data_IF_468424087322
#
_entry.id   IF_468424087322
#
_cell.length_a   1.000
_cell.length_b   1.000
_cell.length_c   1.000
_cell.angle_alpha   90.00
_cell.angle_beta   90.00
_cell.angle_gamma   90.00
#
_symmetry.space_group_name_H-M   'P 1'
#
loop_
_entity.id
_entity.type
_entity.pdbx_description
1 polymer ?
#
# COMPACT_ATOMS: atom_id res chain seq x y z
N UNK A 1 -27.85 -9.38 -29.45
CA UNK A 1 -26.86 -9.56 -28.22
C UNK A 1 -26.66 -9.28 -27.05
N UNK A 2 -26.97 -10.15 -25.93
CA UNK A 2 -26.66 -9.86 -24.67
C UNK A 2 -26.08 -8.87 -24.64
N UNK A 3 -25.85 -7.54 -23.99
CA UNK A 3 -24.64 -6.75 -23.78
C UNK A 3 -24.66 -7.30 -22.01
N UNK A 4 -23.26 -7.28 -21.86
CA UNK A 4 -22.64 -7.56 -20.69
C UNK A 4 -21.45 -6.45 -20.11
N UNK A 5 -21.14 -6.23 -18.94
CA UNK A 5 -20.70 -5.11 -18.14
C UNK A 5 -18.73 -5.63 -18.32
N UNK A 6 -17.91 -5.19 -18.37
CA UNK A 6 -16.67 -5.66 -18.52
C UNK A 6 -16.40 -6.50 -17.14
N UNK A 7 -16.15 -5.71 -15.71
CA UNK A 7 -16.14 -6.60 -14.59
C UNK A 7 -16.95 -7.68 -14.59
N UNK A 8 -17.67 -7.90 -15.19
CA UNK A 8 -18.63 -9.12 -14.68
C UNK A 8 -18.36 -10.00 -15.72
N UNK A 9 -18.40 -9.78 -17.13
CA UNK A 9 -17.63 -11.19 -18.45
C UNK A 9 -16.85 -11.48 -17.79
N UNK A 10 -15.54 -10.66 -17.25
CA UNK A 10 -13.96 -10.67 -16.75
C UNK A 10 -13.75 -12.00 -15.96
N UNK A 11 -14.97 -11.80 -15.06
CA UNK A 11 -15.26 -12.90 -14.12
C UNK A 11 -15.83 -13.59 -14.37
N UNK A 12 -16.88 -13.96 -15.04
CA UNK A 12 -17.43 -15.28 -16.07
C UNK A 12 -16.32 -16.02 -16.84
N UNK A 13 -15.61 -15.53 -17.35
CA UNK A 13 -14.75 -15.97 -18.33
C UNK A 13 -13.47 -16.12 -17.74
N UNK A 14 -13.30 -16.13 -15.89
CA UNK A 14 -12.31 -16.96 -15.57
C UNK A 14 -10.89 -15.84 -15.11
N UNK A 15 -11.45 -14.89 -15.84
CA UNK A 15 -10.00 -13.80 -15.34
C UNK A 15 -9.58 -13.12 -14.35
N UNK A 16 -10.54 -13.44 -13.43
CA UNK A 16 -10.22 -12.75 -12.37
C UNK A 16 -11.33 -13.50 -11.11
N UNK A 17 -10.81 -14.14 -9.95
CA UNK A 17 -11.44 -14.77 -8.81
C UNK A 17 -12.99 -13.67 -8.50
N UNK A 18 -12.76 -12.46 -7.86
CA UNK A 18 -14.30 -11.68 -7.90
C UNK A 18 -14.38 -10.56 -9.05
N UNK A 19 -15.34 -9.59 -9.00
CA UNK A 19 -15.36 -8.51 -9.65
C UNK A 19 -14.97 -7.42 -8.97
N UNK A 20 -14.63 -7.22 -7.94
CA UNK A 20 -13.34 -6.52 -7.33
C UNK A 20 -12.29 -6.52 -7.83
N UNK A 21 -11.40 -7.87 -8.20
CA UNK A 21 -10.45 -7.68 -8.58
C UNK A 21 -10.44 -7.35 -10.15
N UNK A 22 -11.73 -7.31 -10.74
CA UNK A 22 -11.74 -7.29 -12.25
C UNK A 22 -12.02 -5.73 -12.45
N UNK A 23 -12.37 -5.06 -11.61
CA UNK A 23 -12.61 -3.77 -11.52
C UNK A 23 -11.08 -3.01 -11.61
N UNK A 24 -10.55 -3.52 -10.40
CA UNK A 24 -9.29 -3.38 -10.55
C UNK A 24 -8.30 -3.36 -11.50
N UNK A 25 -8.29 -4.67 -12.28
CA UNK A 25 -7.75 -4.87 -13.29
C UNK A 25 -7.86 -4.32 -14.47
N UNK A 26 -9.11 -3.73 -15.16
CA UNK A 26 -10.03 -3.07 -15.98
C UNK A 26 -8.99 -1.61 -15.78
N UNK A 27 -9.57 -1.25 -14.64
CA UNK A 27 -8.47 0.28 -14.44
C UNK A 27 -7.24 0.20 -14.35
N UNK A 28 -6.20 -0.90 -14.13
CA UNK A 28 -5.13 -0.38 -14.30
C UNK A 28 -4.89 -0.77 -15.88
N UNK A 29 -6.17 -0.84 -17.02
CA UNK A 29 -5.16 -1.37 -18.18
C UNK A 29 -4.55 -2.75 -18.38
N UNK A 30 -5.20 -3.67 -18.06
CA UNK A 30 -4.73 -5.15 -18.04
C UNK A 30 -6.01 -5.78 -18.73
N UNK A 31 -6.98 -5.57 -18.83
CA UNK A 31 -7.89 -6.93 -19.51
C UNK A 31 -8.49 -5.49 -21.07
N UNK A 32 -8.22 -6.67 -22.00
CA UNK A 32 -8.00 -6.48 -23.87
C UNK A 32 -8.99 -6.84 -24.21
N UNK A 33 -9.76 -7.02 -25.01
CA UNK A 33 -10.09 -7.79 -26.41
C UNK A 33 -9.95 -8.72 -27.10
N UNK A 34 -9.84 -10.04 -27.64
CA UNK A 34 -9.52 -10.50 -28.57
C UNK A 34 -8.72 -10.00 -29.70
N UNK A 35 -9.47 -8.51 -30.01
CA UNK A 35 -8.97 -7.56 -30.92
C UNK A 35 -8.23 -6.96 -30.50
N UNK A 36 -7.36 -6.87 -29.66
CA UNK A 36 -6.08 -6.24 -28.66
C UNK A 36 -7.06 -4.99 -28.36
N UNK A 37 -8.00 -4.65 -28.48
CA UNK A 37 -8.72 -3.42 -28.10
C UNK A 37 -8.57 -3.43 -26.31
N UNK A 38 -8.20 -2.09 -25.64
CA UNK A 38 -7.83 -2.00 -24.43
C UNK A 38 -9.47 -1.50 -23.72
N UNK A 39 -9.32 -1.89 -22.64
CA UNK A 39 -10.66 -1.65 -21.55
C UNK A 39 -10.42 -1.36 -20.85
N UNK A 40 -10.93 -0.13 -20.09
CA UNK A 40 -10.36 0.73 -19.48
C UNK A 40 -11.53 1.45 -18.39
N UNK A 41 -12.92 1.20 -18.78
CA UNK A 41 -13.72 0.98 -18.00
C UNK A 41 -14.84 -0.35 -17.46
N UNK A 42 -14.67 -0.37 -16.25
CA UNK A 42 -15.14 -1.69 -15.58
C UNK A 42 -16.87 -1.82 -15.78
N UNK A 43 -17.48 -0.85 -16.52
CA UNK A 43 -19.00 -0.74 -16.07
C UNK A 43 -19.43 -0.31 -17.78
N UNK A 44 -18.15 -0.35 -18.69
CA UNK A 44 -18.60 -0.31 -20.06
C UNK A 44 -19.55 -1.78 -20.34
N UNK A 45 -20.56 -1.23 -21.31
CA UNK A 45 -21.38 -2.60 -21.77
C UNK A 45 -20.52 -3.27 -23.28
N UNK A 46 -20.37 -4.09 -23.16
CA UNK A 46 -19.98 -5.23 -24.13
C UNK A 46 -20.40 -6.52 -24.99
N UNK A 47 -20.50 -6.75 -26.03
CA UNK A 47 -21.17 -8.34 -26.37
C UNK A 47 -20.90 -9.02 -25.20
N UNK A 48 -21.66 -9.70 -24.72
CA UNK A 48 -21.23 -10.96 -24.04
C UNK A 48 -20.41 -12.22 -24.27
N UNK A 49 -20.48 -11.94 -25.79
CA UNK A 49 -19.57 -13.13 -26.78
C UNK A 49 -18.45 -12.76 -26.75
N UNK A 50 -17.54 -11.31 -26.47
CA UNK A 50 -16.06 -11.03 -26.55
C UNK A 50 -15.50 -11.59 -25.47
N UNK A 51 -14.37 -12.46 -26.60
CA UNK A 51 -13.45 -12.86 -25.61
C UNK A 51 -12.21 -11.92 -25.03
N UNK A 52 -12.38 -12.08 -23.63
CA UNK A 52 -11.38 -11.10 -22.98
C UNK A 52 -10.09 -11.88 -22.68
N UNK A 53 -8.86 -11.14 -22.66
CA UNK A 53 -7.70 -11.28 -22.62
C UNK A 53 -6.85 -10.19 -21.62
N UNK A 54 -6.15 -10.94 -20.42
CA UNK A 54 -5.27 -10.02 -19.62
C UNK A 54 -4.33 -9.87 -20.22
N UNK A 55 -3.45 -8.81 -20.67
CA UNK A 55 -2.41 -8.71 -21.16
C UNK A 55 -1.53 -7.70 -20.16
N UNK A 56 0.04 -8.05 -19.69
CA UNK A 56 0.82 -7.69 -18.60
C UNK A 56 0.80 -8.31 -18.02
N UNK A 57 1.93 -7.79 -16.92
CA UNK A 57 2.46 -8.83 -15.46
C UNK A 57 0.72 -8.79 -14.65
N UNK A 58 0.21 -9.68 -13.83
CA UNK A 58 -0.60 -9.71 -12.72
C UNK A 58 0.12 -8.99 -11.76
N UNK A 59 -0.40 -8.03 -11.09
CA UNK A 59 0.26 -7.65 -9.70
C UNK A 59 0.39 -8.78 -8.72
N UNK A 60 2.06 -8.68 -8.28
CA UNK A 60 2.14 -9.72 -7.46
C UNK A 60 1.59 -9.80 -6.25
N UNK A 61 1.09 -8.47 -5.89
CA UNK A 61 0.49 -8.29 -4.69
C UNK A 61 -1.11 -7.59 -4.72
N UNK A 62 -1.60 -7.31 -3.74
CA UNK A 62 -3.21 -7.40 -3.45
C UNK A 62 -3.43 -5.52 -3.78
N UNK A 63 -1.95 -4.72 -4.08
CA UNK A 63 -2.08 -3.21 -4.59
C UNK A 63 -0.49 -3.23 -5.21
N UNK A 64 -0.68 -2.37 -6.20
CA UNK A 64 0.66 -1.58 -6.49
C UNK A 64 1.57 -0.99 -4.98
N UNK A 65 0.70 -0.40 -3.75
CA UNK A 65 1.57 0.01 -2.84
C UNK A 65 3.16 -1.41 -2.78
N UNK A 66 2.80 -2.32 -3.02
CA UNK A 66 3.70 -4.24 -2.90
C UNK A 66 4.93 -3.82 -4.13
N UNK A 67 4.50 -3.26 -4.96
CA UNK A 67 6.04 -2.79 -5.76
C UNK A 67 7.13 -1.20 -4.93
N UNK A 68 6.44 -0.98 -4.41
CA UNK A 68 6.93 0.17 -4.08
C UNK A 68 7.88 -0.61 -2.48
N UNK A 69 7.55 -1.58 -1.82
CA UNK A 69 8.25 -1.82 -1.24
C UNK A 69 9.48 -2.90 -1.60
N UNK A 70 9.01 -3.85 -2.27
CA UNK A 70 9.82 -4.71 -3.15
C UNK A 70 10.82 -3.88 -3.94
N UNK A 71 10.50 -2.83 -4.04
CA UNK A 71 12.11 -1.65 -4.85
C UNK A 71 12.76 -1.73 -3.33
N UNK A 72 11.99 -0.92 -2.87
CA UNK A 72 12.69 -0.66 -1.50
C UNK A 72 14.02 -1.66 -0.58
N UNK A 73 13.41 -2.91 -0.49
CA UNK A 73 13.72 -4.17 0.11
C UNK A 73 15.18 -4.29 -0.75
N UNK A 74 14.88 -4.08 -2.08
CA UNK A 74 16.13 -4.29 -3.54
C UNK A 74 17.04 -3.32 -3.12
N UNK A 75 17.04 -1.94 -2.91
CA UNK A 75 17.75 -0.87 -2.99
C UNK A 75 18.71 -0.26 -1.59
N UNK A 76 17.69 -0.11 -0.20
CA UNK A 76 18.12 -0.15 0.88
C UNK A 76 18.67 -1.69 1.53
N UNK A 77 18.87 -2.85 1.56
CA UNK A 77 19.49 -3.60 2.07
C UNK A 77 18.26 -4.01 3.48
N UNK A 78 16.87 -3.51 3.32
CA UNK A 78 15.94 -3.79 4.14
C UNK A 78 15.56 -5.10 4.35
N UNK A 79 15.91 -5.55 5.24
CA UNK A 79 15.84 -7.39 5.45
C UNK A 79 14.36 -6.96 6.47
N UNK A 80 13.32 -8.05 5.58
CA UNK A 80 12.02 -8.55 6.42
C UNK A 80 11.97 -9.84 6.84
N UNK A 81 13.01 -10.88 6.91
CA UNK A 81 12.82 -12.26 6.56
C UNK A 81 12.97 -12.46 8.17
N UNK A 82 11.92 -12.98 8.36
CA UNK A 82 11.63 -13.92 10.04
C UNK A 82 11.45 -12.35 10.79
N UNK A 83 11.12 -11.48 10.36
CA UNK A 83 11.16 -10.16 11.16
C UNK A 83 9.52 -9.81 11.25
N UNK A 84 9.41 -9.12 12.71
CA UNK A 84 8.27 -8.54 12.82
C UNK A 84 8.07 -7.34 12.38
N UNK A 85 6.50 -6.92 11.55
CA UNK A 85 7.07 -5.74 10.43
C UNK A 85 5.34 -5.30 11.31
N UNK A 86 5.57 -3.94 11.31
CA UNK A 86 4.55 -2.72 11.54
C UNK A 86 4.46 -2.14 9.94
N UNK A 87 3.17 -2.52 9.50
CA UNK A 87 3.07 -1.70 8.11
C UNK A 87 1.70 -0.40 8.88
N UNK A 88 2.41 0.83 8.69
CA UNK A 88 1.70 2.01 9.21
C UNK A 88 0.93 2.66 7.94
N UNK A 89 -0.11 2.76 8.18
CA UNK A 89 -0.99 3.29 6.68
C UNK A 89 -1.19 2.03 5.55
N UNK A 90 -1.81 1.06 5.96
CA UNK A 90 -1.33 -0.39 5.37
C UNK A 90 -2.67 -0.69 4.38
N UNK A 91 -3.95 0.31 4.29
CA UNK A 91 -4.71 0.38 3.31
C UNK A 91 -5.46 -1.13 2.98
N UNK A 92 -4.94 -1.39 1.60
CA UNK A 92 -5.38 -2.59 0.83
C UNK A 92 -4.37 -3.80 1.39
N UNK A 93 -2.90 -3.35 1.96
CA UNK A 93 -2.18 -4.56 2.69
C UNK A 93 -1.35 -4.37 1.81
N UNK A 94 -0.72 -3.78 0.67
CA UNK A 94 0.04 -4.04 -0.22
C UNK A 94 1.82 -3.97 0.43
N UNK A 95 2.23 -3.27 1.45
CA UNK A 95 3.28 -3.39 2.34
C UNK A 95 3.32 -4.99 2.81
N UNK A 96 2.32 -4.89 3.53
CA UNK A 96 1.89 -6.33 4.34
C UNK A 96 2.12 -7.67 3.31
N UNK A 97 1.45 -7.62 2.13
CA UNK A 97 1.53 -8.25 1.37
C UNK A 97 3.16 -9.12 0.44
N UNK A 98 3.69 -7.55 0.22
CA UNK A 98 5.08 -7.41 -0.46
C UNK A 98 5.57 -8.47 0.27
N UNK A 99 5.94 -7.69 2.09
CA UNK A 99 6.57 -8.27 3.10
C UNK A 99 6.62 -9.45 3.76
N UNK A 100 5.11 -9.90 3.94
CA UNK A 100 5.05 -11.40 3.80
C UNK A 100 5.71 -12.60 2.54
N UNK A 101 5.42 -12.18 1.71
CA UNK A 101 6.26 -12.38 0.59
C UNK A 101 7.49 -12.87 0.66
N UNK A 102 8.25 -11.98 1.23
CA UNK A 102 9.76 -11.92 1.35
C UNK A 102 10.05 -12.66 2.70
N UNK A 103 9.06 -13.26 3.31
CA UNK A 103 9.52 -13.77 4.71
C UNK A 103 8.99 -13.40 5.78
N UNK A 104 8.44 -12.50 5.89
CA UNK A 104 8.32 -11.99 7.11
C UNK A 104 7.35 -12.44 8.29
N UNK A 105 7.69 -12.83 9.51
CA UNK A 105 7.45 -13.44 10.32
C UNK A 105 5.77 -12.96 10.70
N UNK A 106 5.53 -12.12 10.90
CA UNK A 106 3.89 -11.87 10.96
C UNK A 106 4.23 -10.27 10.24
N UNK A 107 2.92 -9.67 10.32
CA UNK A 107 2.93 -8.08 10.43
C UNK A 107 1.68 -7.82 10.92
N UNK A 108 1.43 -6.60 11.72
CA UNK A 108 0.87 -5.86 11.90
C UNK A 108 0.05 -4.23 11.17
N UNK A 109 -0.61 -4.74 10.51
CA UNK A 109 -1.34 -4.39 9.45
C UNK A 109 -2.26 -3.00 10.19
N UNK A 110 -1.51 -1.58 10.14
CA UNK A 110 -2.37 -0.85 11.00
C UNK A 110 -2.63 0.38 9.76
N UNK A 111 -4.22 0.74 9.82
CA UNK A 111 -5.01 1.83 9.34
C UNK A 111 -5.85 2.75 10.05
N UNK A 112 -5.76 4.36 10.08
CA UNK A 112 -7.12 5.18 10.46
C UNK A 112 -8.54 4.38 9.64
N UNK A 113 -8.02 3.92 8.91
CA UNK A 113 -9.61 3.10 8.51
C UNK A 113 -10.20 1.93 8.58
N UNK A 114 -11.29 1.65 7.55
CA UNK A 114 -12.20 0.45 8.27
C UNK A 114 -12.13 0.06 6.93
N UNK A 115 -12.06 -1.49 7.01
CA UNK A 115 -13.26 -2.49 5.95
C UNK A 115 -11.51 -2.10 4.47
N UNK A 116 -10.95 -1.74 4.61
CA UNK A 116 -10.09 -1.54 3.58
C UNK A 116 -8.79 -2.77 2.99
N UNK A 117 -8.19 -3.23 4.05
CA UNK A 117 -7.53 -4.48 4.05
C UNK A 117 -8.09 -5.80 3.02
N UNK A 118 -7.11 -6.32 2.09
CA UNK A 118 -7.71 -7.26 1.23
C UNK A 118 -8.11 -8.61 2.51
N UNK A 119 -9.33 -8.81 1.36
CA UNK A 119 -9.72 -10.17 2.25
C UNK A 119 -8.80 -11.65 2.64
N UNK A 120 -7.83 -11.60 1.78
CA UNK A 120 -6.75 -13.22 1.93
C UNK A 120 -5.92 -12.79 2.99
N UNK A 121 -5.35 -11.65 3.10
CA UNK A 121 -4.69 -10.90 4.29
C UNK A 121 -5.03 -11.10 5.80
N UNK A 122 -6.62 -10.48 5.58
CA UNK A 122 -7.31 -10.82 7.10
C UNK A 122 -7.45 -12.23 7.50
N UNK A 123 -7.75 -13.17 6.73
CA UNK A 123 -7.65 -14.72 7.27
C UNK A 123 -6.00 -15.23 7.10
N UNK A 124 -4.97 -14.53 6.74
CA UNK A 124 -3.45 -14.80 7.30
C UNK A 124 -3.50 -14.99 8.71
N UNK A 125 -3.23 -15.92 9.39
CA UNK A 125 -2.69 -15.96 10.69
C UNK A 125 -1.32 -15.59 11.04
N UNK A 126 -0.71 -14.52 10.19
CA UNK A 126 1.05 -13.88 10.26
C UNK A 126 0.04 -12.47 9.99
N UNK A 127 -1.12 -12.20 9.92
CA UNK A 127 -1.62 -10.67 9.84
C UNK A 127 -2.25 -10.26 11.44
N UNK A 128 -1.88 -9.77 12.02
CA UNK A 128 -2.32 -8.70 13.27
C UNK A 128 -3.38 -7.51 12.28
N UNK A 129 -4.53 -7.21 12.28
CA UNK A 129 -5.35 -6.32 11.74
C UNK A 129 -5.58 -5.00 12.82
N UNK A 130 -5.18 -3.79 12.53
CA UNK A 130 -5.13 -3.21 13.52
C UNK A 130 -6.04 -1.49 12.69
N UNK A 131 -7.33 -2.31 12.57
CA UNK A 131 -8.19 -0.98 11.87
C UNK A 131 -8.75 0.35 12.96
N UNK A 132 -8.60 1.61 12.26
CA UNK A 132 -9.39 2.96 13.37
C UNK A 132 -8.42 2.73 14.00
N UNK A 133 -7.16 2.86 14.28
CA UNK A 133 -6.26 3.13 15.22
C UNK A 133 -5.40 4.50 14.94
N UNK A 134 -5.22 5.35 15.18
CA UNK A 134 -4.65 6.58 15.08
C UNK A 134 -3.09 6.61 15.66
N UNK A 135 -2.45 6.32 14.76
CA UNK A 135 -0.84 5.59 15.35
C UNK A 135 -0.02 6.92 16.02
N UNK A 136 -0.66 7.89 15.93
CA UNK A 136 -0.05 9.13 16.99
C UNK A 136 -0.47 8.51 18.27
N UNK A 137 -1.57 8.06 18.79
CA UNK A 137 -1.32 7.70 20.10
C UNK A 137 -1.00 6.00 20.68
N UNK A 138 -0.56 5.36 19.28
CA UNK A 138 -0.05 4.29 19.72
C UNK A 138 0.94 4.31 20.80
N UNK A 139 1.14 2.83 21.71
CA UNK A 139 1.78 2.60 22.87
C UNK A 139 2.13 0.93 22.72
N UNK A 140 3.62 0.93 23.01
CA UNK A 140 4.26 -0.53 22.95
C UNK A 140 2.97 -1.74 23.85
N UNK A 141 2.16 -1.23 24.31
CA UNK A 141 1.78 -2.22 24.91
C UNK A 141 0.42 -2.51 23.99
N UNK A 142 0.31 -2.06 22.95
CA UNK A 142 -0.89 -2.34 21.91
C UNK A 142 -0.15 -3.40 21.25
N UNK A 143 1.10 -3.83 21.06
CA UNK A 143 1.42 -5.02 20.04
C UNK A 143 1.62 -6.49 20.95
N UNK A 144 0.48 -7.03 21.19
CA UNK A 144 0.58 -8.09 22.12
C UNK A 144 1.67 -9.20 21.72
N UNK A 145 1.76 -9.23 20.34
CA UNK A 145 2.33 -10.51 19.32
C UNK A 145 3.95 -10.23 19.38
N UNK A 146 4.35 -9.27 20.04
CA UNK A 146 5.65 -9.12 20.20
C UNK A 146 6.16 -7.13 19.78
N UNK A 147 6.99 -6.84 20.08
CA UNK A 147 7.57 -5.65 19.47
C UNK A 147 8.16 -5.54 17.91
N UNK A 148 7.31 -5.11 17.24
CA UNK A 148 8.18 -4.40 15.81
C UNK A 148 9.71 -4.70 15.93
N UNK A 149 10.11 -5.23 14.70
CA UNK A 149 11.41 -5.11 14.64
C UNK A 149 12.05 -4.56 13.41
N UNK A 150 11.03 -4.42 12.31
CA UNK A 150 10.43 -3.61 10.93
C UNK A 150 9.23 -2.86 11.46
N UNK A 151 9.91 -1.51 10.18
CA UNK A 151 8.16 -0.84 9.82
C UNK A 151 8.37 0.05 8.48
N UNK A 152 7.28 -0.19 7.98
CA UNK A 152 6.92 1.10 7.34
C UNK A 152 5.54 1.74 6.84
N UNK A 153 5.92 2.58 6.97
CA UNK A 153 4.79 3.71 6.54
C UNK A 153 4.36 4.49 5.26
N UNK A 154 3.58 4.75 4.94
CA UNK A 154 3.12 4.96 3.45
C UNK A 154 1.71 5.73 4.14
N UNK A 155 1.37 6.93 4.72
CA UNK A 155 0.56 7.40 5.35
C UNK A 155 -0.07 8.82 4.48
N UNK A 156 -1.36 9.15 4.53
CA UNK A 156 -1.48 10.26 3.94
C UNK A 156 -2.42 11.44 4.64
N UNK A 157 -2.26 12.82 4.20
CA UNK A 157 -2.69 13.62 5.24
C UNK A 157 -2.23 13.77 6.63
N UNK A 158 -1.19 13.48 6.61
CA UNK A 158 -0.82 13.51 8.41
C UNK A 158 1.19 13.65 7.96
N UNK A 159 1.81 14.60 8.70
CA UNK A 159 3.40 14.60 8.55
C UNK A 159 3.76 13.49 9.46
N UNK A 160 4.96 12.68 8.89
CA UNK A 160 5.71 12.05 9.34
C UNK A 160 6.35 12.32 10.96
N UNK A 161 6.84 13.53 11.50
CA UNK A 161 6.96 14.58 12.20
C UNK A 161 6.13 13.71 13.37
N UNK A 162 4.73 13.85 13.25
CA UNK A 162 3.51 12.92 14.77
C UNK A 162 3.74 11.21 14.52
N UNK A 163 4.34 10.77 13.20
CA UNK A 163 4.47 9.22 13.64
C UNK A 163 5.89 8.84 13.95
N UNK A 164 6.73 9.68 13.88
CA UNK A 164 7.94 8.94 14.33
C UNK A 164 8.36 8.82 15.67
N UNK A 165 7.67 10.06 16.52
CA UNK A 165 8.19 9.65 17.69
C UNK A 165 7.20 8.59 18.18
N UNK A 166 6.31 8.59 18.42
CA UNK A 166 5.33 6.99 18.79
C UNK A 166 6.20 5.86 18.25
N UNK A 167 6.66 5.89 16.92
CA UNK A 167 7.30 4.56 16.61
C UNK A 167 8.98 4.61 17.18
N UNK A 168 8.93 5.58 17.46
CA UNK A 168 10.64 5.04 18.04
C UNK A 168 11.04 4.44 19.43
N UNK A 169 9.21 4.75 20.49
CA UNK A 169 9.03 4.24 22.04
C UNK A 169 8.40 2.77 21.37
N UNK A 170 8.24 2.15 20.49
CA UNK A 170 7.64 0.98 19.95
C UNK A 170 8.23 -0.02 19.09
N UNK A 171 9.35 0.70 18.33
CA UNK A 171 10.48 -0.02 17.72
C UNK A 171 11.41 -0.67 18.27
N UNK A 172 11.77 -2.34 18.58
CA UNK A 172 12.85 -2.68 18.89
C UNK A 172 14.29 -1.91 18.87
N UNK A 173 15.20 -2.03 19.24
CA UNK A 173 16.54 -1.66 19.87
C UNK A 173 17.17 -1.91 18.25
N UNK A 174 17.70 -0.98 17.57
CA UNK A 174 18.17 -1.73 16.12
C UNK A 174 17.21 -1.76 14.97
N UNK A 175 16.07 -1.85 15.62
CA UNK A 175 14.93 -1.27 14.23
C UNK A 175 15.32 -0.74 13.35
N UNK A 176 14.28 -1.08 12.02
CA UNK A 176 14.71 -0.41 11.10
C UNK A 176 13.52 -0.06 10.18
N UNK A 177 13.78 1.29 9.79
CA UNK A 177 12.33 1.64 9.11
C UNK A 177 12.49 2.49 7.60
N UNK A 178 11.14 1.93 6.87
CA UNK A 178 11.09 2.82 5.76
C UNK A 178 10.00 3.29 5.37
N UNK A 179 10.02 4.87 5.44
CA UNK A 179 9.03 5.80 5.18
C UNK A 179 9.18 6.31 4.13
N UNK A 180 8.00 6.06 3.18
CA UNK A 180 7.59 7.01 2.09
C UNK A 180 7.45 8.63 2.47
N UNK A 181 8.56 9.70 2.29
CA UNK A 181 8.00 11.25 2.42
C UNK A 181 7.46 11.40 1.43
N UNK A 182 6.05 12.53 1.50
CA UNK A 182 5.46 12.80 0.88
C UNK A 182 5.44 14.39 1.08
N UNK A 183 6.02 15.32 0.06
CA UNK A 183 6.76 16.59 0.39
C UNK A 183 4.99 17.78 0.51
N UNK A 184 3.82 17.43 0.57
CA UNK A 184 2.42 17.58 -0.05
C UNK A 184 1.93 17.64 1.76
N UNK A 185 2.44 16.69 2.30
CA UNK A 185 1.91 16.58 3.83
C UNK A 185 2.95 17.19 4.75
N UNK A 186 4.48 17.20 4.29
CA UNK A 186 5.41 18.43 5.05
C UNK A 186 5.54 19.50 5.00
N UNK A 187 5.31 20.23 3.75
CA UNK A 187 6.35 21.00 3.55
C UNK A 187 5.20 22.37 4.20
N UNK A 188 4.27 22.09 4.96
CA UNK A 188 2.70 23.40 4.82
C UNK A 188 2.34 23.19 3.73
N UNK A 189 0.73 24.17 3.85
CA UNK A 189 -0.11 24.42 3.32
C UNK A 189 0.47 25.84 1.93
N UNK A 190 1.04 26.73 2.52
CA UNK A 190 1.76 27.82 1.55
C UNK A 190 2.68 27.40 0.15
N UNK A 191 3.60 26.21 0.69
CA UNK A 191 4.26 25.79 -0.20
C UNK A 191 3.52 24.51 -1.13
N UNK A 192 1.87 24.15 -1.34
CA UNK A 192 1.44 23.09 -2.21
C UNK A 192 0.43 23.69 -3.00
N UNK A 193 1.01 23.51 -3.85
CA UNK A 193 0.62 24.49 -5.24
C UNK A 193 -0.81 23.56 -5.84
N UNK A 194 -1.42 24.18 -6.64
CA UNK A 194 -2.78 23.21 -7.48
C UNK A 194 -2.66 22.18 -7.83
N UNK A 195 -3.74 21.81 -7.35
CA UNK A 195 -3.51 19.79 -7.15
C UNK A 195 -3.24 19.09 -6.15
N UNK A 196 -2.36 19.87 -5.02
CA UNK A 196 -1.68 19.17 -3.68
C UNK A 196 -0.48 18.80 -4.48
N UNK A 197 0.26 18.95 -5.20
CA UNK A 197 1.59 19.19 -5.76
C UNK A 197 2.75 20.06 -5.35
N UNK A 198 3.36 19.62 -4.68
CA UNK A 198 4.92 20.33 -4.22
C UNK A 198 5.69 20.56 -5.60
N UNK A 199 6.18 21.37 -6.32
CA UNK A 199 7.05 21.59 -7.75
C UNK A 199 8.31 21.97 -7.18
N UNK A 200 8.27 23.05 -6.11
CA UNK A 200 9.88 23.57 -5.93
C UNK A 200 10.83 22.21 -5.61
N UNK A 201 12.14 22.33 -6.02
CA UNK A 201 13.20 21.05 -5.46
C UNK A 201 13.35 21.84 -4.37
N UNK A 202 13.31 23.09 -3.94
CA UNK A 202 14.14 23.89 -2.82
C UNK A 202 12.79 23.43 -1.48
N UNK A 203 12.17 23.46 -1.56
CA UNK A 203 10.93 22.48 -0.45
C UNK A 203 11.18 21.00 -0.67
N UNK A 204 11.24 20.47 -1.87
CA UNK A 204 11.88 19.06 -1.34
C UNK A 204 12.93 18.44 -0.53
N UNK A 205 14.26 19.39 -0.98
CA UNK A 205 15.30 19.51 0.29
C UNK A 205 14.93 19.68 1.36
N UNK A 206 14.71 20.85 1.71
CA UNK A 206 14.06 21.20 2.99
C UNK A 206 13.33 20.38 3.68
N UNK A 207 11.94 19.69 3.02
CA UNK A 207 11.62 18.38 3.69
C UNK A 207 12.41 17.36 4.18
N UNK A 208 13.35 17.30 3.15
CA UNK A 208 13.87 16.05 3.42
C UNK A 208 15.23 16.58 4.45
N UNK A 209 15.74 17.52 4.94
CA UNK A 209 16.18 17.93 5.77
C UNK A 209 16.19 18.11 7.31
N UNK A 210 15.05 18.47 7.32
CA UNK A 210 13.90 18.27 8.27
C UNK A 210 14.00 17.59 9.40
N UNK A 211 13.01 15.86 8.25
CA UNK A 211 12.81 14.64 8.34
C UNK A 211 14.20 14.47 9.09
N UNK A 212 15.33 14.12 8.33
CA UNK A 212 16.53 13.70 8.68
C UNK A 212 17.30 13.77 9.89
N UNK A 213 17.05 15.59 10.35
CA UNK A 213 17.57 15.93 11.61
C UNK A 213 16.16 15.11 12.96
N UNK A 214 15.36 14.52 13.11
CA UNK A 214 14.57 13.86 13.60
C UNK A 214 15.02 12.70 13.98
N UNK A 215 15.84 11.99 13.53
CA UNK A 215 16.71 11.04 13.28
C UNK A 215 17.78 10.79 14.09
N UNK A 216 18.62 12.15 14.71
CA UNK A 216 19.81 12.48 15.48
C UNK A 216 18.87 12.53 16.81
N UNK A 217 17.91 12.79 17.22
CA UNK A 217 17.45 13.17 18.50
C UNK A 217 17.16 11.84 19.07
#
# INVERSE_FOLDING_TARGET
MKKERVDVLAVQQGLFETREQAKRGVMAGLVYTEKNERLDKPGEKISGETQLQIKGKKLPYVSRGGLKLEKALKIFDFEVKDQILLDIGASTGGFTDAALQNGAKMSYALDVGYNQLAWKLRQDPRVVVMERVNFRYAKPTDFLEGLPERATIDVSFISLKLILPPLHEILVDQGEVIALIKPQFEAGKASVGKNGIVRDPAVHQRVLEELSLIHIS
#
